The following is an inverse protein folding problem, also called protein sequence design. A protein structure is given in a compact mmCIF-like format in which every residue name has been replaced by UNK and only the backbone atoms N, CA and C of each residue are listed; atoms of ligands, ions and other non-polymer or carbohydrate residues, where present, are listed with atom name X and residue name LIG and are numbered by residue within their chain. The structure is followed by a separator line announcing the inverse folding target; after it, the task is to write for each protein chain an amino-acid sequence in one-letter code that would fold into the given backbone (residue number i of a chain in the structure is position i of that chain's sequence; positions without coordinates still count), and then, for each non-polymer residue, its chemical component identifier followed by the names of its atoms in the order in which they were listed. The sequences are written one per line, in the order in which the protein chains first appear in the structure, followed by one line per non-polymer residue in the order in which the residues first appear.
data_IF_865219758506
#
_entry.id   IF_865219758506
#
_cell.length_a   1.000
_cell.length_b   1.000
_cell.length_c   1.000
_cell.angle_alpha   90.00
_cell.angle_beta   90.00
_cell.angle_gamma   90.00
#
_symmetry.space_group_name_H-M   'P 1'
#
loop_
_entity.id
_entity.type
_entity.pdbx_description
1 polymer ?
#
# COMPACT_ATOMS: atom_id res chain seq x y z
N UNK A 1 25.50 19.14 5.50
CA UNK A 1 25.47 19.25 7.05
C UNK A 1 24.07 18.06 7.62
N UNK A 2 24.50 16.71 7.63
CA UNK A 2 23.35 15.77 8.03
C UNK A 2 24.43 14.90 9.05
N UNK A 3 25.53 15.01 9.05
CA UNK A 3 26.68 14.37 9.55
C UNK A 3 26.74 15.21 10.86
N UNK A 4 26.65 16.51 11.25
CA UNK A 4 26.75 17.16 12.44
C UNK A 4 25.57 16.77 13.52
N UNK A 5 24.33 16.70 13.01
CA UNK A 5 23.02 16.77 13.53
C UNK A 5 23.12 14.94 14.06
N UNK A 6 23.29 14.26 13.54
CA UNK A 6 23.30 12.47 13.40
C UNK A 6 24.34 12.46 14.88
N UNK A 7 25.63 13.25 15.26
CA UNK A 7 26.14 13.02 16.26
C UNK A 7 26.10 13.26 17.33
N UNK A 8 24.72 14.58 17.50
CA UNK A 8 24.52 15.01 18.99
C UNK A 8 23.02 14.69 19.44
N UNK A 9 22.27 14.36 18.67
CA UNK A 9 20.75 14.12 19.37
C UNK A 9 19.93 12.89 19.75
N UNK A 10 20.85 11.97 19.67
CA UNK A 10 19.89 10.48 20.34
C UNK A 10 18.67 10.07 19.97
N UNK A 11 18.06 11.26 18.89
CA UNK A 11 16.89 11.40 18.74
C UNK A 11 15.96 10.94 17.19
N UNK A 12 16.84 10.05 16.68
CA UNK A 12 16.03 9.15 15.86
C UNK A 12 14.50 8.50 15.40
N UNK A 13 14.55 8.38 17.00
CA UNK A 13 13.39 7.65 16.85
C UNK A 13 11.94 8.50 16.75
N UNK A 14 12.13 10.01 16.94
CA UNK A 14 11.15 10.73 17.20
C UNK A 14 10.24 11.24 15.59
N UNK A 15 12.06 11.11 14.66
CA UNK A 15 11.45 10.64 13.13
C UNK A 15 10.91 9.64 12.48
N UNK A 16 11.35 8.84 13.11
CA UNK A 16 10.83 7.27 12.80
C UNK A 16 9.16 7.13 13.42
N UNK A 17 9.33 7.65 14.38
CA UNK A 17 7.44 8.24 15.36
C UNK A 17 6.65 8.87 14.50
N UNK A 18 7.11 10.10 14.08
CA UNK A 18 6.34 10.80 13.13
C UNK A 18 6.01 10.33 11.61
N UNK A 19 7.17 9.63 11.10
CA UNK A 19 7.18 8.78 9.49
C UNK A 19 5.91 7.77 9.91
N UNK A 20 5.84 7.07 11.02
CA UNK A 20 4.88 5.94 11.14
C UNK A 20 3.70 6.56 11.19
N UNK A 21 3.27 7.63 11.83
CA UNK A 21 1.99 8.38 12.59
C UNK A 21 1.76 8.72 10.57
N UNK A 22 2.49 9.34 10.35
CA UNK A 22 1.84 10.07 8.87
C UNK A 22 1.66 8.84 7.71
N UNK A 23 2.36 7.91 8.13
CA UNK A 23 2.20 6.17 7.27
C UNK A 23 0.55 6.16 7.82
N UNK A 24 0.68 5.94 9.09
CA UNK A 24 -0.40 5.16 9.59
C UNK A 24 -2.14 6.34 8.83
N UNK A 25 -1.65 7.36 9.23
CA UNK A 25 -2.75 8.35 8.96
C UNK A 25 -3.12 8.44 6.93
N UNK A 26 -1.71 8.33 6.44
CA UNK A 26 -2.04 8.39 4.59
C UNK A 26 -2.93 6.77 4.58
N UNK A 27 -2.71 5.87 5.21
CA UNK A 27 -3.44 4.36 5.16
C UNK A 27 -4.91 4.86 5.18
N UNK A 28 -5.44 5.27 6.55
CA UNK A 28 -6.38 5.45 7.59
C UNK A 28 -6.95 6.03 6.53
N UNK A 29 -6.73 7.64 5.60
CA UNK A 29 -7.44 8.10 4.71
C UNK A 29 -7.78 7.30 3.46
N UNK A 30 -7.27 6.64 3.08
CA UNK A 30 -7.47 5.32 1.95
C UNK A 30 -8.71 4.38 2.57
N UNK A 31 -10.07 4.62 3.53
CA UNK A 31 -10.65 4.18 4.54
C UNK A 31 -11.89 5.17 3.78
N UNK A 32 -11.35 5.93 3.68
CA UNK A 32 -12.42 7.18 3.16
C UNK A 32 -12.34 7.03 1.35
N UNK A 33 -11.51 6.12 1.29
CA UNK A 33 -11.98 6.53 -0.56
C UNK A 33 -13.37 5.60 -1.09
N UNK A 34 -14.60 6.22 -0.77
CA UNK A 34 -15.75 6.14 -1.61
C UNK A 34 -15.60 6.23 -3.06
N UNK A 35 -17.05 5.21 -3.78
CA UNK A 35 -16.83 5.23 -5.66
C UNK A 35 -17.05 6.89 -5.84
N UNK A 36 -17.31 7.77 -5.17
CA UNK A 36 -16.79 9.35 -5.36
C UNK A 36 -16.34 10.10 -5.36
N UNK A 37 -14.99 9.60 -5.04
CA UNK A 37 -13.88 10.33 -4.38
C UNK A 37 -13.10 11.29 -5.53
N UNK A 38 -13.10 12.48 -5.35
CA UNK A 38 -11.94 13.53 -5.97
C UNK A 38 -10.75 12.89 -6.27
N UNK A 39 -10.46 12.96 -7.49
CA UNK A 39 -8.79 12.57 -7.99
C UNK A 39 -7.89 13.69 -7.01
N UNK A 40 -7.88 14.35 -7.00
CA UNK A 40 -7.21 15.58 -5.73
C UNK A 40 -7.15 14.99 -4.16
N UNK A 41 -8.41 14.02 -4.32
CA UNK A 41 -7.96 13.52 -2.82
C UNK A 41 -7.12 12.04 -2.57
N UNK A 42 -7.19 11.10 -3.39
CA UNK A 42 -6.32 10.71 -4.04
C UNK A 42 -4.85 10.72 -4.06
N UNK A 43 -4.72 12.06 -4.94
CA UNK A 43 -3.42 12.43 -4.70
C UNK A 43 -3.02 12.92 -3.65
N UNK A 44 -3.18 13.59 -3.07
CA UNK A 44 -2.84 14.14 -1.67
C UNK A 44 -2.97 12.85 -0.80
N UNK A 45 -3.41 11.76 -0.50
CA UNK A 45 -3.31 10.72 0.30
C UNK A 45 -1.79 10.20 -0.22
N UNK A 46 -1.57 9.71 -1.96
CA UNK A 46 -0.59 9.24 -2.23
C UNK A 46 0.71 10.12 -1.98
N UNK A 47 0.67 11.19 -1.92
CA UNK A 47 1.60 11.93 -1.42
C UNK A 47 2.29 12.01 -0.22
N UNK A 48 0.99 11.93 1.03
CA UNK A 48 1.24 11.63 2.43
C UNK A 48 2.08 10.03 2.38
N UNK A 49 1.22 9.06 1.93
CA UNK A 49 1.59 8.28 1.81
C UNK A 49 3.17 8.01 1.59
N UNK A 50 3.54 8.65 0.59
CA UNK A 50 5.20 8.64 -0.31
C UNK A 50 5.95 9.39 0.82
N UNK A 51 5.80 10.25 0.96
CA UNK A 51 6.65 11.08 2.34
C UNK A 51 6.47 10.23 3.53
N UNK A 52 5.56 9.67 4.00
CA UNK A 52 5.56 8.84 5.12
C UNK A 52 6.36 7.64 4.97
N UNK A 53 6.84 6.53 3.66
CA UNK A 53 7.26 5.78 3.74
C UNK A 53 9.21 6.45 3.14
N UNK A 54 8.97 6.91 2.74
CA UNK A 54 10.02 7.80 2.27
C UNK A 54 11.16 8.38 3.54
N UNK A 55 10.41 8.68 4.90
CA UNK A 55 11.02 9.00 5.73
C UNK A 55 10.75 7.78 6.90
N UNK A 56 10.56 6.94 6.60
CA UNK A 56 10.66 5.52 7.52
C UNK A 56 11.89 4.85 7.16
N UNK A 57 11.77 4.63 5.82
CA UNK A 57 12.66 3.83 5.11
C UNK A 57 14.55 5.01 5.48
N UNK A 58 14.41 5.69 5.37
CA UNK A 58 15.84 6.47 5.17
C UNK A 58 16.57 6.23 6.97
N UNK A 59 15.85 6.35 7.81
CA UNK A 59 15.71 6.67 9.59
C UNK A 59 16.07 4.99 10.01
N UNK A 60 15.58 3.88 9.35
CA UNK A 60 15.41 2.94 9.65
C UNK A 60 17.26 1.90 9.36
N UNK A 61 17.13 2.77 7.78
CA UNK A 61 18.67 2.53 7.47
C UNK A 61 19.64 2.74 8.25
N UNK A 62 19.58 4.22 9.05
CA UNK A 62 20.51 4.07 9.90
C UNK A 62 21.09 4.21 10.88
N UNK A 63 19.66 3.55 11.77
CA UNK A 63 19.44 3.21 12.40
C UNK A 63 20.58 1.61 12.84
N UNK A 64 20.04 1.04 11.84
CA UNK A 64 20.41 -0.55 11.78
C UNK A 64 21.98 -0.02 11.07
N UNK A 65 22.40 0.57 10.93
CA UNK A 65 23.77 0.86 10.30
C UNK A 65 25.35 1.26 11.74
N UNK A 66 23.58 2.18 12.77
CA UNK A 66 24.37 2.35 13.68
C UNK A 66 24.71 1.30 14.44
N UNK A 67 23.71 0.65 14.76
CA UNK A 67 23.50 -0.63 15.51
C UNK A 67 24.75 -1.84 15.40
N UNK A 68 24.86 -1.95 13.76
CA UNK A 68 25.89 -2.80 13.08
C UNK A 68 27.48 -2.24 13.22
N UNK A 69 28.26 -3.94 13.47
CA UNK A 69 29.47 -3.06 12.72
C UNK A 69 29.56 -2.96 11.32
N UNK A 70 31.20 -2.26 11.17
CA UNK A 70 31.14 -1.46 9.85
C UNK A 70 31.17 -3.12 8.61
N UNK A 71 31.82 -4.08 9.08
CA UNK A 71 32.25 -5.66 8.75
C UNK A 71 30.82 -6.14 8.40
N UNK A 72 30.19 -5.92 9.11
CA UNK A 72 28.33 -6.70 8.72
C UNK A 72 27.15 -5.93 8.33
N UNK A 73 27.37 -4.84 7.96
CA UNK A 73 26.29 -3.51 7.80
C UNK A 73 25.73 -4.32 6.04
N UNK A 74 27.02 -4.59 5.18
CA UNK A 74 26.26 -5.10 4.31
C UNK A 74 25.30 -6.13 4.45
N UNK A 75 25.77 -7.26 5.07
CA UNK A 75 24.01 -8.27 5.67
C UNK A 75 23.25 -8.09 6.59
N UNK A 76 23.71 -6.88 6.54
CA UNK A 76 22.03 -6.30 7.60
C UNK A 76 21.37 -5.99 6.66
N UNK A 77 21.69 -4.88 5.68
CA UNK A 77 21.45 -4.40 4.33
C UNK A 77 20.70 -4.93 3.46
N UNK A 78 21.46 -6.24 3.17
CA UNK A 78 20.84 -7.41 2.43
C UNK A 78 19.49 -8.25 3.39
N UNK A 79 19.40 -8.54 4.34
CA UNK A 79 18.64 -8.87 5.28
C UNK A 79 17.14 -7.91 5.26
N UNK A 80 17.43 -6.96 5.63
CA UNK A 80 16.48 -5.83 5.45
C UNK A 80 15.58 -5.40 4.06
N UNK A 81 16.30 -6.02 2.96
CA UNK A 81 15.61 -5.73 2.07
C UNK A 81 15.39 -7.09 1.39
N UNK A 82 15.50 -8.12 1.98
CA UNK A 82 15.25 -9.77 1.76
C UNK A 82 13.49 -9.69 2.38
N UNK A 83 13.76 -9.22 3.81
CA UNK A 83 12.18 -9.03 4.03
C UNK A 83 11.21 -8.21 3.40
N UNK A 84 11.79 -6.88 2.95
CA UNK A 84 11.27 -5.91 2.75
C UNK A 84 10.33 -6.60 0.98
N UNK A 85 10.90 -7.18 0.08
CA UNK A 85 10.79 -7.51 -0.98
C UNK A 85 9.97 -8.90 -0.68
N UNK A 86 10.08 -9.86 0.54
CA UNK A 86 8.99 -11.03 0.66
C UNK A 86 7.74 -10.32 1.45
N UNK A 87 7.58 -8.73 2.11
CA UNK A 87 6.82 -8.53 2.75
C UNK A 87 5.79 -7.99 1.43
N UNK A 88 6.61 -7.26 0.61
CA UNK A 88 6.05 -6.83 -0.79
C UNK A 88 5.19 -7.90 -1.53
N UNK A 89 5.74 -9.07 -2.15
CA UNK A 89 5.17 -10.03 -2.77
C UNK A 89 4.33 -11.13 -1.84
N UNK A 90 4.65 -10.94 -0.37
CA UNK A 90 3.11 -11.53 0.08
C UNK A 90 1.88 -10.05 0.50
N UNK A 91 2.22 -9.64 0.65
CA UNK A 91 1.31 -8.76 0.64
C UNK A 91 0.70 -8.50 -0.82
N UNK A 92 1.37 -8.31 -1.75
CA UNK A 92 0.65 -7.84 -2.94
C UNK A 92 0.10 -9.10 -3.73
N UNK A 93 0.15 -10.61 -3.01
CA UNK A 93 -0.22 -11.62 -3.31
C UNK A 93 -1.68 -11.86 -2.57
N UNK A 94 -1.58 -11.78 -1.14
CA UNK A 94 -2.82 -11.33 -0.28
C UNK A 94 -3.89 -10.70 -0.64
N UNK A 95 -3.24 -9.44 -1.32
CA UNK A 95 -4.42 -8.49 -1.54
C UNK A 95 -4.83 -8.51 -3.36
N UNK A 96 -4.25 -9.11 -3.77
CA UNK A 96 -4.89 -10.38 -4.98
C UNK A 96 -5.69 -11.24 -4.86
N UNK A 97 -5.92 -12.18 -4.49
CA UNK A 97 -6.18 -12.95 -3.21
C UNK A 97 -7.87 -12.54 -2.69
N UNK A 98 -7.54 -11.67 -2.26
CA UNK A 98 -8.66 -11.21 -1.40
C UNK A 98 -10.07 -10.51 -2.48
N UNK A 99 -8.95 -9.68 -3.75
CA UNK A 99 -10.01 -9.08 -4.63
C UNK A 99 -10.39 -9.83 -5.49
N UNK A 100 -9.61 -10.80 -5.67
CA UNK A 100 -10.59 -12.07 -6.40
C UNK A 100 -11.44 -12.83 -5.48
N UNK A 101 -11.55 -13.18 -4.80
CA UNK A 101 -12.49 -13.87 -3.66
C UNK A 101 -13.51 -12.63 -3.60
N UNK A 102 -13.55 -11.31 -3.72
CA UNK A 102 -14.43 -10.71 -3.33
C UNK A 102 -15.29 -10.16 -4.55
N UNK A 103 -14.66 -10.37 -5.97
CA UNK A 103 -14.76 -9.85 -7.13
C UNK A 103 -15.68 -11.38 -7.28
N UNK A 104 -15.57 -12.63 -6.95
CA UNK A 104 -16.06 -13.69 -7.59
C UNK A 104 -17.76 -13.65 -6.87
N UNK A 105 -17.71 -13.48 -5.02
CA UNK A 105 -19.06 -13.18 -4.55
C UNK A 105 -19.57 -11.99 -4.92
N UNK A 106 -19.57 -10.99 -5.96
CA UNK A 106 -20.46 -9.75 -5.93
C UNK A 106 -20.57 -10.38 -7.72
N UNK A 107 -20.02 -10.67 -8.05
CA UNK A 107 -20.29 -10.37 -9.65
C UNK A 107 -21.15 -11.54 -10.35
N UNK A 108 -21.95 -11.64 -11.48
CA UNK A 108 -22.70 -12.43 -11.98
C UNK A 108 -21.89 -13.56 -12.72
N UNK A 109 -22.83 -14.42 -12.26
CA UNK A 109 -22.13 -15.98 -13.59
C UNK A 109 -21.60 -15.67 -14.54
N UNK A 110 -21.97 -15.08 -15.67
CA UNK A 110 -21.83 -14.51 -16.49
C UNK A 110 -20.33 -13.97 -17.13
N UNK A 111 -20.12 -13.08 -16.16
CA UNK A 111 -18.97 -12.42 -16.18
C UNK A 111 -18.01 -13.24 -15.18
N UNK A 112 -17.79 -14.04 -14.52
CA UNK A 112 -17.10 -14.83 -13.69
C UNK A 112 -15.50 -14.49 -14.08
N UNK A 113 -15.71 -14.82 -15.85
CA UNK A 113 -13.94 -14.78 -16.57
C UNK A 113 -13.31 -13.64 -16.00
N UNK A 114 -13.85 -12.15 -15.69
CA UNK A 114 -13.21 -10.99 -15.44
C UNK A 114 -12.89 -11.67 -13.90
N UNK A 115 -13.18 -12.00 -13.27
CA UNK A 115 -12.18 -12.58 -12.22
C UNK A 115 -10.80 -13.26 -12.10
N UNK A 116 -10.45 -13.62 -13.75
CA UNK A 116 -9.14 -14.32 -14.29
C UNK A 116 -8.59 -13.12 -14.42
N UNK A 117 -8.81 -12.15 -14.73
CA UNK A 117 -8.18 -10.66 -15.54
C UNK A 117 -8.42 -9.56 -15.13
N UNK A 118 -8.45 -9.60 -13.14
CA UNK A 118 -9.31 -8.65 -12.33
C UNK A 118 -8.62 -7.26 -12.75
N UNK A 119 -7.73 -6.87 -13.46
CA UNK A 119 -7.24 -5.47 -14.17
C UNK A 119 -7.16 -5.51 -15.62
N UNK A 120 -8.16 -6.43 -16.51
CA UNK A 120 -8.37 -5.94 -17.66
C UNK A 120 -10.22 -5.78 -17.65
N UNK A 121 -10.36 -4.31 -17.50
CA UNK A 121 -12.01 -3.96 -17.69
C UNK A 121 -12.17 -4.12 -18.92
N UNK A 122 -13.46 -5.27 -19.30
CA UNK A 122 -13.86 -5.08 -20.71
C UNK A 122 -14.37 -4.23 -21.43
N UNK A 123 -14.16 -3.67 -22.62
CA UNK A 123 -14.91 -2.23 -23.09
C UNK A 123 -16.59 -1.74 -22.83
N UNK A 124 -16.30 -0.71 -22.70
CA UNK A 124 -18.24 -0.50 -22.03
C UNK A 124 -18.70 -0.62 -23.46
N UNK A 125 -18.40 -0.69 -24.35
CA UNK A 125 -19.43 -0.65 -25.66
C UNK A 125 -19.59 -2.48 -25.78
N UNK A 126 -19.46 -3.23 -25.09
CA UNK A 126 -19.49 -4.65 -25.45
C UNK A 126 -20.39 -5.35 -23.96
N UNK A 127 -21.17 -3.91 -23.40
CA UNK A 127 -22.05 -4.74 -22.21
C UNK A 127 -23.32 -4.18 -22.14
N UNK A 128 -24.16 -4.58 -21.93
CA UNK A 128 -25.45 -3.36 -21.51
C UNK A 128 -25.71 -2.98 -20.73
N UNK A 129 -26.10 -1.56 -20.72
CA UNK A 129 -25.48 -0.52 -19.85
C UNK A 129 -25.95 -0.83 -18.45
N UNK A 130 -27.38 -1.65 -18.17
CA UNK A 130 -28.01 -2.56 -17.09
C UNK A 130 -26.54 -3.11 -16.31
N UNK A 131 -25.78 -3.73 -16.82
CA UNK A 131 -24.92 -4.86 -15.97
C UNK A 131 -23.83 -4.36 -15.52
N UNK A 132 -23.04 -3.00 -16.40
CA UNK A 132 -22.43 -2.33 -16.13
C UNK A 132 -21.93 -1.49 -14.95
N UNK A 133 -23.24 -0.96 -14.34
CA UNK A 133 -23.19 -0.20 -13.06
C UNK A 133 -23.38 -1.36 -11.93
N UNK A 134 -23.15 -2.77 -12.35
CA UNK A 134 -23.30 -3.89 -11.38
C UNK A 134 -21.72 -4.26 -11.10
N UNK A 135 -21.12 -4.36 -11.90
CA UNK A 135 -19.88 -5.08 -12.22
C UNK A 135 -18.77 -3.83 -11.90
N UNK A 136 -18.81 -1.92 -12.08
CA UNK A 136 -18.34 -1.10 -11.43
C UNK A 136 -18.30 -1.25 -9.76
N UNK A 137 -19.85 -1.40 -9.25
CA UNK A 137 -20.10 -1.61 -8.01
C UNK A 137 -19.54 -2.73 -7.40
N UNK A 138 -19.21 -4.00 -8.04
CA UNK A 138 -18.18 -5.37 -7.66
C UNK A 138 -17.02 -4.80 -7.56
N UNK A 139 -16.29 -4.17 -8.44
CA UNK A 139 -14.82 -3.42 -8.57
C UNK A 139 -14.92 -2.58 -7.74
N UNK A 140 -15.41 -1.45 -7.11
CA UNK A 140 -15.21 -0.81 -6.01
C UNK A 140 -15.22 -0.99 -4.70
N UNK A 141 -16.46 -2.31 -4.97
CA UNK A 141 -16.54 -2.82 -3.35
C UNK A 141 -15.10 -3.97 -3.00
N UNK A 142 -14.61 -5.00 -4.19
CA UNK A 142 -13.42 -5.56 -3.58
C UNK A 142 -12.24 -4.61 -3.69
N UNK A 143 -11.86 -3.48 -4.09
CA UNK A 143 -11.22 -2.81 -4.23
C UNK A 143 -11.00 -2.07 -2.65
N UNK A 144 -12.32 -1.64 -2.35
CA UNK A 144 -12.11 -1.14 -0.75
C UNK A 144 -11.94 -2.28 -0.16
N UNK A 145 -12.15 -3.31 -0.14
CA UNK A 145 -11.71 -4.91 0.53
C UNK A 145 -9.99 -5.22 0.91
N UNK A 146 -9.47 -4.85 -0.08
CA UNK A 146 -7.95 -4.41 -0.19
C UNK A 146 -7.73 -3.18 0.41
N UNK A 147 -8.18 -2.01 0.79
CA UNK A 147 -7.95 -0.73 1.29
C UNK A 147 -7.98 -1.27 2.63
N UNK A 148 -9.25 -1.47 3.43
CA UNK A 148 -9.50 -2.08 4.52
C UNK A 148 -8.47 -3.04 5.34
N UNK A 149 -7.98 -3.78 4.46
CA UNK A 149 -6.66 -5.42 4.78
C UNK A 149 -5.55 -4.69 5.33
N UNK A 150 -5.25 -3.48 4.29
CA UNK A 150 -3.69 -2.84 4.38
C UNK A 150 -4.04 -2.24 5.62
N UNK A 151 -5.23 -1.41 5.98
CA UNK A 151 -4.88 -1.18 7.43
C UNK A 151 -4.55 -1.58 8.89
N UNK A 152 -3.58 -1.19 9.12
CA UNK A 152 -3.72 -2.00 10.72
C UNK A 152 -4.31 -1.51 11.83
N UNK A 153 -5.65 -2.14 11.86
CA UNK A 153 -6.42 -1.92 13.12
C UNK A 153 -5.78 -2.17 14.39
#
# INVERSE_FOLDING_TARGET
MSGLYMSRFNRYLEIIFFGFALWCLGIGLTLLWDGNTSKGQIYGTLILVGTGIGCTFQPTLVALQAHSPVAKRAVVISIRNFFRCTGGAVGLAVSAAILQAVLKKNLPSEYQYLTRSTYALPDKSSIPAADWDSIVNAYIKASHSVFVFQVPL
#
